data_IF_461811752861
#
_entry.id   IF_461811752861
#
_cell.length_a   1.000
_cell.length_b   1.000
_cell.length_c   1.000
_cell.angle_alpha   90.00
_cell.angle_beta   90.00
_cell.angle_gamma   90.00
#
_symmetry.space_group_name_H-M   'P 1'
#
loop_
_entity.id
_entity.type
_entity.pdbx_description
1 polymer ?
#
# COMPACT_ATOMS: atom_id res chain seq x y z
N UNK A 1 -10.93 4.02 -24.69
CA UNK A 1 -12.18 5.19 -23.94
C UNK A 1 -13.20 3.84 -23.41
N UNK A 2 -13.93 3.02 -24.26
CA UNK A 2 -14.36 2.18 -23.65
C UNK A 2 -14.51 0.97 -22.35
N UNK A 3 -13.46 0.72 -21.99
CA UNK A 3 -13.06 -0.23 -20.79
C UNK A 3 -12.78 0.53 -19.63
N UNK A 4 -11.95 1.34 -19.54
CA UNK A 4 -11.14 2.54 -18.40
C UNK A 4 -12.46 3.39 -18.02
N UNK A 5 -13.25 4.19 -18.82
CA UNK A 5 -14.32 5.07 -18.71
C UNK A 5 -15.35 4.61 -18.48
N UNK A 6 -15.70 3.23 -18.77
CA UNK A 6 -17.12 2.60 -18.07
C UNK A 6 -17.15 2.17 -17.18
N UNK A 7 -15.21 1.79 -16.65
CA UNK A 7 -15.37 1.15 -15.22
C UNK A 7 -15.17 2.25 -14.48
N UNK A 8 -14.71 3.35 -14.59
CA UNK A 8 -14.80 4.95 -14.07
C UNK A 8 -16.35 4.98 -13.69
N UNK A 9 -16.51 5.46 -14.94
CA UNK A 9 -18.65 5.38 -14.82
C UNK A 9 -19.16 4.21 -14.08
N UNK A 10 -18.91 3.21 -13.87
CA UNK A 10 -19.53 2.28 -13.07
C UNK A 10 -19.02 2.28 -11.61
N UNK A 11 -18.21 2.89 -11.31
CA UNK A 11 -17.34 3.13 -9.75
C UNK A 11 -17.84 4.88 -9.76
N UNK A 12 -18.25 5.44 -10.58
CA UNK A 12 -18.51 6.36 -10.37
C UNK A 12 -18.32 7.69 -8.95
N UNK A 13 -19.46 7.32 -8.19
CA UNK A 13 -19.32 7.59 -6.67
C UNK A 13 -17.81 7.63 -5.93
N UNK A 14 -17.26 6.35 -6.02
CA UNK A 14 -16.39 6.06 -5.28
C UNK A 14 -15.02 6.55 -6.12
N UNK A 15 -14.49 7.16 -7.18
CA UNK A 15 -13.42 7.75 -7.72
C UNK A 15 -14.19 9.54 -7.89
N UNK A 16 -13.77 10.15 -6.50
CA UNK A 16 -14.62 11.52 -7.15
C UNK A 16 -13.27 11.98 -6.54
N UNK A 17 -12.02 12.53 -7.49
CA UNK A 17 -10.99 13.53 -6.86
C UNK A 17 -10.95 14.84 -7.27
N UNK A 18 -11.03 15.83 -6.47
CA UNK A 18 -11.22 16.74 -6.34
C UNK A 18 -10.31 17.92 -6.83
N UNK A 19 -8.96 17.51 -5.85
CA UNK A 19 -7.84 17.91 -6.44
C UNK A 19 -6.70 16.82 -7.05
N UNK A 20 -6.07 16.85 -7.39
CA UNK A 20 -5.01 15.68 -7.98
C UNK A 20 -3.32 16.56 -7.03
N UNK A 21 -2.28 15.60 -7.22
CA UNK A 21 -1.46 15.70 -6.89
C UNK A 21 -1.04 17.12 -7.69
N UNK A 22 -0.99 17.41 -8.44
CA UNK A 22 -0.39 19.05 -9.37
C UNK A 22 -1.38 19.87 -8.64
N UNK A 23 -2.85 20.09 -7.89
CA UNK A 23 -3.41 20.90 -7.26
C UNK A 23 -3.16 21.34 -6.26
N UNK A 24 -2.68 19.82 -5.49
CA UNK A 24 -1.89 19.93 -3.89
C UNK A 24 -0.69 20.29 -4.02
N UNK A 25 0.28 20.24 -4.75
CA UNK A 25 1.73 21.27 -5.16
C UNK A 25 1.11 22.20 -5.36
N UNK A 26 0.51 22.83 -5.99
CA UNK A 26 0.45 24.48 -6.51
C UNK A 26 -0.06 25.00 -5.11
N UNK A 27 -1.24 24.43 -4.52
CA UNK A 27 -1.95 24.82 -3.31
C UNK A 27 -0.50 25.21 -2.20
N UNK A 28 0.04 23.81 -2.48
CA UNK A 28 1.72 24.39 -1.07
C UNK A 28 2.58 25.40 -1.86
N UNK A 29 2.57 26.10 -3.02
CA UNK A 29 3.40 26.70 -3.71
C UNK A 29 4.99 25.92 -3.77
N UNK A 30 4.85 24.62 -4.41
CA UNK A 30 5.71 23.97 -4.89
C UNK A 30 5.52 23.90 -6.38
N UNK A 31 6.51 24.57 -7.19
CA UNK A 31 6.32 24.15 -8.73
C UNK A 31 6.44 23.23 -9.36
N UNK A 32 5.27 22.65 -10.36
CA UNK A 32 5.68 21.54 -10.79
C UNK A 32 6.68 21.50 -11.63
N UNK A 33 7.13 22.24 -12.19
CA UNK A 33 9.01 21.90 -12.46
C UNK A 33 9.84 21.86 -12.08
N UNK A 34 9.44 21.94 -10.52
CA UNK A 34 10.69 21.44 -9.72
C UNK A 34 10.53 19.62 -9.59
N UNK A 35 9.55 18.85 -10.36
CA UNK A 35 9.87 17.98 -10.14
C UNK A 35 10.12 17.03 -10.78
N UNK A 36 10.91 16.42 -10.81
CA UNK A 36 11.70 15.94 -11.43
C UNK A 36 11.79 14.55 -12.12
N UNK A 37 11.18 13.88 -11.13
CA UNK A 37 10.11 11.79 -11.38
C UNK A 37 9.00 12.23 -10.83
N UNK A 38 7.88 11.36 -11.29
CA UNK A 38 6.95 10.43 -10.83
C UNK A 38 7.50 8.92 -10.76
N UNK A 39 7.07 8.52 -9.66
CA UNK A 39 7.28 6.72 -9.72
C UNK A 39 5.87 6.84 -9.35
N UNK A 40 5.69 5.17 -10.04
CA UNK A 40 4.66 4.92 -10.46
C UNK A 40 4.68 3.28 -9.23
N UNK A 41 3.88 3.35 -8.20
CA UNK A 41 4.02 1.78 -7.59
C UNK A 41 3.81 0.64 -8.15
N UNK A 42 2.24 0.98 -9.43
CA UNK A 42 1.71 -0.13 -10.37
C UNK A 42 0.69 0.73 -11.36
N UNK A 43 0.33 0.17 -12.18
CA UNK A 43 -0.62 1.01 -13.26
C UNK A 43 -2.00 1.25 -13.12
N UNK A 44 -2.58 0.39 -11.95
CA UNK A 44 -3.76 0.93 -11.48
C UNK A 44 -4.26 2.36 -11.59
N UNK A 45 -5.59 2.65 -11.93
CA UNK A 45 -6.13 3.82 -11.93
C UNK A 45 -6.29 4.99 -10.52
N UNK A 46 -5.80 4.84 -9.84
CA UNK A 46 -6.00 5.05 -8.16
C UNK A 46 -4.59 5.33 -7.24
N UNK A 47 -3.54 4.79 -8.38
CA UNK A 47 -1.91 5.26 -8.38
C UNK A 47 -0.98 6.13 -9.37
N UNK A 48 -1.52 6.75 -10.65
CA UNK A 48 -1.12 6.56 -11.70
C UNK A 48 -1.34 8.36 -11.63
N UNK A 49 -2.03 8.68 -10.87
CA UNK A 49 -2.83 10.46 -10.85
C UNK A 49 -2.99 10.34 -12.60
N UNK A 50 -2.69 12.24 -12.92
CA UNK A 50 -2.48 12.96 -14.02
C UNK A 50 -0.94 13.06 -14.35
N UNK A 51 0.14 12.41 -14.65
CA UNK A 51 1.21 12.65 -15.18
C UNK A 51 1.27 13.88 -16.30
N UNK A 52 0.74 14.40 -17.36
CA UNK A 52 -0.09 15.06 -18.66
C UNK A 52 0.29 16.51 -17.53
N UNK A 53 0.12 16.60 -16.53
CA UNK A 53 -0.37 18.10 -15.77
C UNK A 53 1.44 18.66 -15.34
N UNK A 54 2.61 17.44 -15.67
CA UNK A 54 3.57 17.90 -14.95
C UNK A 54 4.83 18.17 -16.66
N UNK A 55 5.12 18.75 -16.07
CA UNK A 55 6.63 19.78 -17.59
C UNK A 55 6.88 18.42 -18.21
N UNK A 56 7.15 17.97 -19.81
CA UNK A 56 7.60 17.20 -20.21
C UNK A 56 9.33 16.87 -19.88
N UNK A 57 9.79 17.44 -19.25
CA UNK A 57 10.92 17.17 -18.32
C UNK A 57 10.84 16.72 -17.28
N UNK A 58 9.84 16.34 -16.42
CA UNK A 58 8.98 15.51 -15.14
C UNK A 58 9.36 13.85 -16.08
N UNK A 59 10.65 13.03 -15.47
CA UNK A 59 9.85 11.36 -16.61
C UNK A 59 9.37 10.71 -15.54
N UNK A 60 8.99 9.87 -16.00
CA UNK A 60 7.91 8.65 -15.36
C UNK A 60 8.81 7.68 -15.36
N UNK A 61 8.94 7.26 -14.31
CA UNK A 61 9.43 5.86 -13.55
C UNK A 61 8.40 4.37 -13.62
N UNK A 62 8.42 3.24 -13.67
CA UNK A 62 7.77 2.18 -13.86
C UNK A 62 8.00 1.37 -13.13
N UNK A 63 7.49 -0.39 -13.21
CA UNK A 63 8.40 -1.74 -12.80
C UNK A 63 8.22 -2.25 -13.67
N UNK A 64 9.31 -3.11 -13.71
CA UNK A 64 9.48 -3.93 -14.66
C UNK A 64 8.37 -4.52 -15.42
N UNK A 65 8.36 -4.88 -16.32
CA UNK A 65 7.17 -5.50 -17.37
C UNK A 65 6.27 -4.78 -18.08
N UNK A 66 6.26 -3.44 -17.40
CA UNK A 66 5.50 -2.30 -18.08
C UNK A 66 5.06 -2.11 -19.70
N UNK A 67 6.26 -2.00 -20.14
CA UNK A 67 6.22 -2.10 -21.73
C UNK A 67 6.32 -3.49 -22.57
N UNK A 68 6.12 -4.53 -21.77
CA UNK A 68 5.86 -5.75 -22.44
C UNK A 68 4.17 -6.08 -22.42
N UNK A 69 3.73 -5.24 -21.03
CA UNK A 69 2.27 -5.57 -20.88
C UNK A 69 1.35 -4.63 -21.90
N UNK A 70 0.64 -5.86 -22.64
CA UNK A 70 -0.26 -4.63 -23.42
C UNK A 70 -1.28 -4.11 -23.28
N UNK A 71 -1.71 -3.87 -21.90
CA UNK A 71 -2.84 -3.11 -21.42
C UNK A 71 -2.43 -2.10 -21.06
N UNK A 72 -0.71 -1.59 -21.17
CA UNK A 72 -0.48 -0.79 -20.27
C UNK A 72 0.45 -0.16 -21.67
N UNK A 73 1.01 -0.29 -22.30
CA UNK A 73 1.77 -0.02 -23.39
C UNK A 73 1.50 -0.39 -24.65
N UNK A 74 1.60 0.46 -25.78
CA UNK A 74 0.76 2.02 -26.12
C UNK A 74 -0.09 2.27 -24.92
N UNK A 75 -0.24 3.28 -24.51
CA UNK A 75 -1.05 3.51 -24.19
C UNK A 75 -2.36 3.95 -24.69
N UNK A 76 -3.83 4.20 -24.45
CA UNK A 76 -5.04 4.64 -24.71
C UNK A 76 -4.49 6.05 -25.42
N UNK A 77 -4.68 6.72 -26.74
CA UNK A 77 -5.75 6.12 -28.07
C UNK A 77 -4.93 4.91 -28.71
N UNK A 78 -3.48 5.15 -28.77
CA UNK A 78 -2.66 4.12 -29.29
C UNK A 78 -3.06 2.74 -29.55
N UNK A 79 -3.31 2.27 -28.25
CA UNK A 79 -3.83 0.98 -27.84
C UNK A 79 -5.40 1.06 -27.20
N UNK A 80 -6.37 0.95 -27.80
CA UNK A 80 -7.71 0.59 -27.49
C UNK A 80 -7.88 -0.23 -26.17
N UNK A 81 -6.93 -0.95 -25.76
CA UNK A 81 -6.89 -2.20 -24.78
C UNK A 81 -6.69 -1.70 -23.77
N UNK A 82 -5.81 -0.53 -24.03
CA UNK A 82 -5.47 -0.03 -22.90
C UNK A 82 -5.88 0.49 -21.75
N UNK A 83 -4.96 0.40 -20.22
CA UNK A 83 -5.82 1.34 -18.81
C UNK A 83 -5.46 2.33 -19.03
N UNK A 84 -4.19 2.47 -19.56
CA UNK A 84 -3.44 3.95 -18.84
C UNK A 84 -3.94 5.06 -20.02
N UNK A 85 -3.36 6.25 -20.05
CA UNK A 85 -3.84 7.26 -21.00
C UNK A 85 -2.15 7.08 -21.90
N UNK A 86 -2.46 7.37 -22.77
CA UNK A 86 -0.77 8.03 -23.74
C UNK A 86 -0.17 9.11 -23.22
N UNK A 87 -1.04 10.21 -22.85
CA UNK A 87 -0.32 11.54 -22.44
C UNK A 87 0.66 11.46 -21.17
N UNK A 88 0.17 10.47 -20.45
CA UNK A 88 0.96 10.39 -19.18
C UNK A 88 2.37 10.21 -19.43
N UNK A 89 2.82 9.57 -20.73
CA UNK A 89 4.49 9.50 -20.60
C UNK A 89 4.68 9.78 -22.13
N UNK A 90 3.74 10.65 -22.84
CA UNK A 90 4.20 10.93 -24.04
C UNK A 90 4.82 12.18 -24.27
N UNK A 91 5.97 12.32 -24.66
CA UNK A 91 7.07 13.37 -24.93
C UNK A 91 7.51 13.52 -23.95
N UNK A 92 7.38 12.48 -22.67
CA UNK A 92 8.48 12.45 -21.70
C UNK A 92 9.47 11.27 -21.80
N UNK A 93 10.39 11.36 -20.60
CA UNK A 93 11.78 9.79 -20.77
C UNK A 93 11.00 9.05 -19.82
N UNK A 94 10.14 8.23 -20.20
CA UNK A 94 9.78 6.87 -19.37
C UNK A 94 10.66 5.53 -18.99
N UNK A 95 11.34 6.13 -17.90
CA UNK A 95 11.84 4.38 -17.47
C UNK A 95 11.42 3.25 -16.89
N UNK A 96 11.80 2.28 -17.16
CA UNK A 96 11.25 0.96 -16.77
C UNK A 96 12.78 0.58 -16.14
N UNK A 97 12.32 0.63 -14.68
CA UNK A 97 13.35 -0.27 -13.77
C UNK A 97 13.77 -1.58 -14.23
N UNK A 98 15.04 -2.30 -13.70
CA UNK A 98 15.60 -3.24 -14.06
C UNK A 98 15.79 -3.76 -13.04
N UNK A 99 15.57 -5.17 -12.34
CA UNK A 99 16.17 -5.32 -10.91
C UNK A 99 17.03 -6.69 -11.03
N UNK A 100 16.98 -7.04 -12.18
CA UNK A 100 17.60 -8.34 -12.67
C UNK A 100 18.81 -8.72 -12.11
N UNK A 101 19.79 -7.63 -12.23
CA UNK A 101 21.06 -6.85 -12.59
C UNK A 101 21.40 -6.63 -11.35
N UNK A 102 20.58 -6.20 -10.39
CA UNK A 102 20.63 -6.21 -9.03
C UNK A 102 21.01 -6.32 -7.50
N UNK A 103 22.44 -6.20 -7.47
CA UNK A 103 22.99 -6.69 -6.38
C UNK A 103 22.74 -6.34 -4.63
N UNK A 104 21.87 -4.90 -4.86
CA UNK A 104 21.47 -4.55 -3.56
C UNK A 104 20.18 -5.56 -2.87
N UNK A 105 20.22 -5.71 -1.76
CA UNK A 105 19.05 -6.35 -1.30
C UNK A 105 18.74 -5.63 0.02
N UNK A 106 17.71 -5.27 0.23
CA UNK A 106 16.87 -4.76 1.53
C UNK A 106 15.85 -5.46 1.82
N UNK A 107 16.19 -5.84 2.79
CA UNK A 107 14.84 -6.99 3.75
C UNK A 107 14.35 -8.01 3.05
N UNK A 108 15.60 -8.76 1.60
CA UNK A 108 15.20 -9.88 0.98
C UNK A 108 14.42 -8.71 -0.45
N UNK A 109 13.94 -8.25 -0.70
CA UNK A 109 13.58 -6.75 -1.54
C UNK A 109 15.25 -6.84 -2.67
N UNK A 110 14.81 -6.69 -3.58
CA UNK A 110 15.78 -6.64 -4.86
C UNK A 110 15.23 -5.17 -4.69
N UNK A 111 16.45 -4.15 -4.49
CA UNK A 111 16.57 -3.01 -4.37
C UNK A 111 17.17 -2.52 -5.08
N UNK A 112 16.76 -0.66 -5.86
CA UNK A 112 17.67 0.22 -6.54
C UNK A 112 17.38 1.67 -5.38
N UNK A 113 18.73 2.16 -5.15
CA UNK A 113 19.28 3.34 -4.33
C UNK A 113 19.13 4.27 -5.53
N UNK A 114 18.01 4.96 -5.27
CA UNK A 114 17.20 5.84 -6.23
C UNK A 114 18.19 7.03 -6.37
N UNK A 115 18.76 7.34 -5.76
CA UNK A 115 19.54 8.67 -5.76
C UNK A 115 21.17 8.37 -5.23
N UNK A 116 21.82 7.32 -5.07
CA UNK A 116 22.88 6.88 -4.72
C UNK A 116 23.65 7.33 -3.54
N UNK A 117 22.77 7.41 -2.59
CA UNK A 117 23.22 8.54 -1.41
C UNK A 117 22.29 7.49 -0.19
N UNK A 118 21.61 6.58 -0.14
CA UNK A 118 20.76 5.86 0.99
C UNK A 118 19.70 6.53 1.22
N UNK A 119 18.89 7.74 0.87
CA UNK A 119 17.72 8.15 0.80
C UNK A 119 16.46 7.71 0.29
N UNK A 120 16.65 7.44 -0.72
CA UNK A 120 15.57 6.46 -1.12
C UNK A 120 15.72 5.50 -1.94
N UNK A 121 15.11 4.21 -1.47
CA UNK A 121 15.12 3.02 -1.96
C UNK A 121 13.84 2.95 -3.04
N UNK A 122 13.86 1.78 -3.90
CA UNK A 122 12.63 1.29 -4.79
C UNK A 122 13.08 0.12 -4.58
N UNK A 123 12.09 -0.74 -3.83
CA UNK A 123 12.20 -2.18 -3.90
C UNK A 123 11.20 -2.69 -4.91
N UNK A 124 11.64 -3.87 -5.64
CA UNK A 124 10.86 -4.92 -6.44
C UNK A 124 10.04 -5.67 -5.40
N UNK A 125 8.22 -5.38 -5.39
CA UNK A 125 7.63 -6.33 -5.00
C UNK A 125 6.41 -6.45 -5.90
N UNK A 126 6.70 -7.58 -6.55
CA UNK A 126 5.92 -8.53 -7.73
C UNK A 126 4.48 -9.12 -7.06
N UNK A 127 3.27 -9.41 -7.81
CA UNK A 127 2.34 -10.20 -7.33
C UNK A 127 1.28 -9.33 -7.08
N UNK A 128 1.04 -7.81 -6.67
CA UNK A 128 -0.62 -7.42 -6.91
C UNK A 128 -0.63 -7.01 -8.10
N UNK A 129 -0.04 -6.59 -8.96
CA UNK A 129 -0.81 -6.16 -10.45
C UNK A 129 -1.66 -6.63 -10.87
N UNK A 130 -2.52 -6.63 -11.54
CA UNK A 130 -3.35 -7.36 -12.32
C UNK A 130 -4.37 -6.45 -13.29
N UNK A 131 -3.88 -6.65 -14.37
CA UNK A 131 -4.91 -6.40 -15.49
C UNK A 131 -6.58 -7.04 -15.13
N UNK A 132 -7.47 -6.08 -15.09
CA UNK A 132 -9.18 -6.31 -14.78
C UNK A 132 -9.17 -6.96 -16.65
N UNK A 133 -8.91 -8.09 -16.37
CA UNK A 133 -9.68 -9.08 -17.52
C UNK A 133 -10.75 -10.04 -16.60
N UNK A 134 -11.83 -9.58 -17.00
CA UNK A 134 -12.91 -10.24 -16.19
C UNK A 134 -13.10 -11.77 -17.04
N UNK A 135 -12.68 -12.74 -16.59
CA UNK A 135 -12.14 -14.00 -16.68
C UNK A 135 -13.40 -14.77 -17.82
N UNK A 136 -13.25 -14.40 -19.01
CA UNK A 136 -13.99 -15.44 -19.77
C UNK A 136 -13.15 -16.62 -20.80
N UNK A 137 -11.96 -16.12 -20.55
CA UNK A 137 -11.15 -17.19 -21.13
C UNK A 137 -10.03 -17.77 -20.79
N UNK A 138 -9.88 -18.71 -20.41
CA UNK A 138 -8.37 -19.19 -20.07
C UNK A 138 -7.39 -19.14 -21.58
N UNK A 139 -7.02 -18.25 -21.96
CA UNK A 139 -5.49 -18.46 -22.71
C UNK A 139 -4.44 -18.52 -21.64
N UNK A 140 -3.16 -19.64 -21.71
CA UNK A 140 -2.12 -20.08 -21.04
C UNK A 140 -1.32 -18.84 -21.28
N UNK A 141 -1.37 -17.58 -21.27
CA UNK A 141 -0.53 -16.65 -21.11
C UNK A 141 0.03 -16.38 -20.12
N UNK A 142 1.40 -16.43 -19.33
CA UNK A 142 2.50 -16.68 -18.03
C UNK A 142 2.23 -15.54 -18.56
N UNK A 143 1.40 -14.69 -17.84
CA UNK A 143 1.32 -13.19 -17.40
C UNK A 143 2.15 -12.87 -16.02
N UNK A 144 3.27 -12.76 -15.79
CA UNK A 144 4.04 -12.49 -14.68
C UNK A 144 3.46 -10.91 -14.24
N UNK A 145 3.01 -11.04 -12.89
CA UNK A 145 2.87 -9.49 -12.54
C UNK A 145 4.05 -9.05 -11.56
N UNK A 146 5.02 -8.50 -12.51
CA UNK A 146 6.60 -7.82 -11.86
C UNK A 146 6.65 -6.50 -12.14
N UNK A 147 5.28 -5.72 -12.34
CA UNK A 147 5.60 -4.00 -12.08
C UNK A 147 5.27 -3.14 -10.65
N UNK A 148 4.77 -3.84 -10.09
CA UNK A 148 4.60 -3.47 -8.62
C UNK A 148 5.80 -3.21 -7.66
N UNK A 149 6.12 -2.27 -7.46
CA UNK A 149 6.90 -1.56 -6.68
C UNK A 149 6.35 -0.87 -4.64
N UNK A 150 7.36 -1.14 -4.48
CA UNK A 150 7.19 -0.54 -2.41
C UNK A 150 8.57 1.06 -2.38
N UNK A 151 8.56 1.67 -2.04
CA UNK A 151 9.73 2.32 -1.28
C UNK A 151 9.91 2.14 -0.15
N UNK A 152 11.52 2.64 -0.06
CA UNK A 152 11.97 3.09 1.54
C UNK A 152 12.55 4.54 1.40
N UNK A 153 11.62 5.25 2.18
CA UNK A 153 12.40 6.72 2.60
C UNK A 153 13.24 6.58 3.77
N UNK A 154 13.96 7.21 3.50
CA UNK A 154 15.01 7.32 4.77
C UNK A 154 14.13 9.03 5.27
N UNK A 155 14.07 9.10 6.50
CA UNK A 155 13.49 10.60 7.27
C UNK A 155 14.51 10.91 8.39
N UNK A 156 15.40 10.06 8.53
CA UNK A 156 16.64 10.36 9.66
C UNK A 156 17.48 9.37 9.60
N UNK A 157 18.52 9.49 10.35
CA UNK A 157 19.87 8.93 10.28
C UNK A 157 19.29 7.14 9.89
N UNK A 158 18.38 7.05 10.76
CA UNK A 158 18.29 5.14 11.10
C UNK A 158 16.89 5.08 10.73
N UNK A 159 16.09 6.25 10.74
CA UNK A 159 14.73 5.88 10.69
C UNK A 159 14.35 5.79 8.69
N UNK A 160 13.11 5.48 8.67
CA UNK A 160 12.51 5.13 7.44
C UNK A 160 11.34 5.15 7.47
N UNK A 161 10.53 5.25 6.27
CA UNK A 161 9.34 5.48 6.20
C UNK A 161 9.05 4.23 4.94
N UNK A 162 8.17 3.46 5.27
CA UNK A 162 8.13 1.92 4.24
C UNK A 162 6.55 2.32 3.37
N UNK A 163 6.77 2.60 2.19
CA UNK A 163 5.43 3.13 1.08
C UNK A 163 5.27 1.74 0.49
N UNK A 164 4.15 0.85 0.96
CA UNK A 164 4.12 -0.61 0.20
C UNK A 164 2.57 -0.49 -0.24
N UNK A 165 2.15 0.98 -1.21
CA UNK A 165 1.21 0.63 -1.99
C UNK A 165 -0.02 -0.36 -2.33
N UNK A 166 -0.11 -0.88 -2.94
CA UNK A 166 -1.03 -1.95 -2.67
C UNK A 166 -0.32 -3.18 -2.77
N UNK A 167 0.51 -3.77 -1.73
CA UNK A 167 1.32 -4.94 -1.60
C UNK A 167 0.31 -5.82 -0.43
N UNK A 168 -0.63 -4.97 0.06
CA UNK A 168 -1.98 -5.41 1.29
C UNK A 168 -3.05 -4.18 0.88
N UNK A 169 -4.09 -4.81 1.16
CA UNK A 169 -5.42 -3.95 1.27
C UNK A 169 -5.81 -3.42 1.93
N UNK A 170 -5.80 -4.31 3.54
CA UNK A 170 -5.96 -3.89 4.80
C UNK A 170 -4.85 -4.83 5.75
N UNK A 171 -4.51 -4.33 6.64
CA UNK A 171 -3.16 -4.37 7.59
C UNK A 171 -3.54 -5.52 8.49
N UNK A 172 -5.19 -6.06 8.55
CA UNK A 172 -5.29 -7.41 8.63
C UNK A 172 -4.61 -8.97 7.93
N UNK A 173 -4.33 -8.18 6.66
CA UNK A 173 -3.26 -9.34 5.67
C UNK A 173 -2.02 -9.31 5.98
N UNK A 174 -1.55 -8.39 7.00
CA UNK A 174 -0.39 -8.33 7.54
C UNK A 174 0.19 -8.77 8.89
N UNK A 175 -1.30 -8.56 9.46
CA UNK A 175 -0.62 -8.46 11.22
C UNK A 175 -2.04 -9.54 11.43
N UNK A 176 -1.70 -10.32 12.57
CA UNK A 176 -0.76 -10.05 13.46
C UNK A 176 0.58 -11.49 12.31
N UNK A 177 1.67 -11.23 13.12
CA UNK A 177 2.96 -12.35 12.42
C UNK A 177 3.42 -12.72 13.39
N UNK A 178 4.60 -13.65 13.21
CA UNK A 178 5.39 -14.14 14.19
C UNK A 178 6.76 -13.15 14.65
N UNK A 179 6.71 -12.36 13.57
CA UNK A 179 7.72 -11.20 13.94
C UNK A 179 7.23 -10.08 14.75
N UNK A 180 5.38 -9.70 14.74
CA UNK A 180 5.00 -8.88 15.41
C UNK A 180 3.56 -9.91 15.66
N UNK A 181 3.99 -10.11 17.19
CA UNK A 181 2.55 -10.86 17.43
C UNK A 181 1.60 -10.23 17.56
N UNK A 182 -0.15 -10.56 18.45
CA UNK A 182 -0.83 -9.74 18.50
C UNK A 182 -0.41 -9.56 20.56
N UNK A 183 -0.29 -8.42 20.88
CA UNK A 183 0.29 -8.41 22.16
C UNK A 183 -0.94 -8.58 23.04
N UNK A 184 -0.93 -9.11 24.56
CA UNK A 184 -2.24 -9.17 25.08
C UNK A 184 -2.84 -8.56 25.96
N UNK A 185 -1.92 -7.03 25.62
CA UNK A 185 -2.92 -5.78 25.84
C UNK A 185 -2.76 -4.73 24.69
N UNK A 186 -3.43 -3.96 24.15
CA UNK A 186 -3.46 -3.03 23.20
C UNK A 186 -3.49 -1.39 24.06
N UNK A 187 -2.60 -0.77 23.74
CA UNK A 187 -2.39 0.53 24.74
C UNK A 187 -1.92 1.57 23.20
N UNK A 188 -2.76 2.76 22.68
CA UNK A 188 -4.07 2.86 23.51
C UNK A 188 -5.16 1.86 22.62
N UNK A 189 -6.56 1.79 22.94
CA UNK A 189 -7.40 1.00 22.29
C UNK A 189 -7.88 1.07 20.93
N UNK A 190 -7.84 0.05 19.98
CA UNK A 190 -8.07 0.87 18.91
C UNK A 190 -9.84 1.06 18.51
N UNK A 191 -9.96 1.01 19.30
CA UNK A 191 -11.51 1.50 19.63
C UNK A 191 -12.09 2.46 20.00
N UNK A 192 -11.15 3.42 21.02
CA UNK A 192 -11.44 4.42 21.59
C UNK A 192 -10.94 5.66 20.62
N UNK A 193 -10.95 6.55 21.03
CA UNK A 193 -10.56 8.30 20.49
C UNK A 193 -8.77 8.37 21.14
N UNK A 194 -8.33 9.03 19.62
CA UNK A 194 -6.86 8.95 20.20
C UNK A 194 -6.14 9.77 21.42
N UNK A 195 -6.89 10.52 21.46
CA UNK A 195 -6.72 11.11 22.95
C UNK A 195 -6.89 10.14 24.41
N UNK A 196 -7.53 9.03 24.11
CA UNK A 196 -7.85 8.17 25.25
C UNK A 196 -6.80 7.48 25.54
N UNK A 197 -6.49 6.85 27.01
CA UNK A 197 -5.61 5.99 27.17
C UNK A 197 -5.95 4.79 27.53
N UNK A 198 -7.22 4.30 27.27
CA UNK A 198 -8.05 2.85 27.37
C UNK A 198 -7.00 1.87 26.93
N UNK A 199 -7.02 0.84 27.55
CA UNK A 199 -6.46 -0.58 26.84
C UNK A 199 -7.45 -1.60 26.43
N UNK A 200 -7.00 -2.42 25.34
CA UNK A 200 -8.09 -3.40 25.12
C UNK A 200 -7.60 -4.64 25.47
N UNK A 201 -7.98 -5.44 26.10
CA UNK A 201 -7.31 -6.96 25.66
C UNK A 201 -7.09 -7.47 24.53
N UNK A 202 -5.77 -8.28 23.93
CA UNK A 202 -5.98 -9.22 22.93
C UNK A 202 -6.40 -10.20 22.55
N UNK A 203 -6.82 -10.62 23.79
CA UNK A 203 -7.88 -11.97 23.61
C UNK A 203 -9.30 -11.91 23.41
N UNK A 204 -10.08 -10.66 23.04
CA UNK A 204 -11.12 -10.22 22.76
C UNK A 204 -10.77 -10.45 20.70
N UNK A 205 -10.07 -10.56 20.44
CA UNK A 205 -10.03 -11.15 19.23
C UNK A 205 -9.52 -12.51 18.55
N UNK A 206 -9.47 -13.50 19.92
CA UNK A 206 -9.34 -14.28 19.79
C UNK A 206 -10.46 -15.22 19.37
N UNK A 207 -12.14 -15.26 19.56
CA UNK A 207 -12.62 -15.68 19.49
C UNK A 207 -13.41 -15.39 17.71
N UNK A 208 -12.71 -14.22 16.98
CA UNK A 208 -13.41 -13.61 15.87
C UNK A 208 -12.38 -14.17 14.81
N UNK A 209 -11.20 -14.68 15.33
CA UNK A 209 -10.22 -15.01 14.51
C UNK A 209 -10.01 -15.99 13.30
N UNK A 210 -9.98 -15.99 12.56
CA UNK A 210 -9.93 -16.98 11.43
C UNK A 210 -9.54 -18.76 11.79
N UNK A 211 -8.48 -18.58 12.69
CA UNK A 211 -7.60 -19.62 13.53
C UNK A 211 -9.26 -20.25 14.59
N UNK A 212 -9.47 -19.81 14.90
CA UNK A 212 -10.66 -19.90 15.74
C UNK A 212 -12.12 -21.02 15.10
N UNK A 213 -12.11 -20.56 14.15
CA UNK A 213 -12.81 -21.52 13.21
C UNK A 213 -12.11 -22.76 12.37
N UNK A 214 -11.22 -22.52 12.02
CA UNK A 214 -10.68 -23.39 11.25
C UNK A 214 -9.16 -24.17 11.61
N UNK A 215 -9.11 -23.70 13.27
CA UNK A 215 -8.71 -24.95 14.30
C UNK A 215 -7.45 -24.89 13.52
N UNK A 216 -6.47 -23.98 12.85
CA UNK A 216 -5.22 -23.79 12.56
C UNK A 216 -4.67 -22.30 12.71
N UNK A 217 -3.09 -22.85 12.92
CA UNK A 217 -2.56 -21.80 13.31
C UNK A 217 -2.74 -20.73 14.92
N UNK A 218 -2.31 -20.27 15.70
CA UNK A 218 -2.40 -19.34 16.54
C UNK A 218 -2.84 -17.65 16.09
N UNK A 219 -4.05 -17.41 16.27
CA UNK A 219 -4.56 -16.35 16.52
C UNK A 219 -3.62 -14.84 16.74
N UNK A 220 -2.11 -15.16 17.53
CA UNK A 220 -1.30 -14.61 17.91
C UNK A 220 -0.63 -13.95 16.96
N UNK A 221 -0.32 -15.42 15.93
CA UNK A 221 0.80 -15.00 15.17
C UNK A 221 0.50 -15.11 13.69
N UNK A 222 -0.66 -15.10 13.43
CA UNK A 222 -1.59 -15.44 12.34
C UNK A 222 -2.08 -14.59 11.47
N UNK A 223 -2.05 -13.98 10.50
CA UNK A 223 -2.76 -12.41 9.94
C UNK A 223 -4.57 -13.00 10.08
N UNK A 224 -5.45 -11.49 10.10
CA UNK A 224 -6.77 -11.75 10.13
C UNK A 224 -7.54 -12.19 9.05
N UNK A 225 -6.66 -11.85 8.08
CA UNK A 225 -7.30 -11.98 6.78
C UNK A 225 -6.19 -12.60 5.92
N UNK A 226 -6.92 -13.72 5.03
CA UNK A 226 -6.15 -14.01 4.13
C UNK A 226 -5.76 -12.63 2.87
N UNK A 227 -4.73 -13.45 2.45
CA UNK A 227 -4.78 -12.72 0.65
C UNK A 227 -5.93 -12.75 -0.30
N UNK A 228 -6.53 -11.58 -0.85
CA UNK A 228 -7.19 -11.91 -2.04
C UNK A 228 -6.68 -12.69 -3.03
N UNK A 229 -7.35 -13.70 -3.36
CA UNK A 229 -7.19 -14.57 -4.80
C UNK A 229 -7.44 -13.84 -6.02
N UNK A 230 -8.46 -12.38 -6.06
CA UNK A 230 -8.75 -11.82 -6.79
C UNK A 230 -7.99 -10.99 -7.28
N UNK A 231 -7.60 -10.13 -6.36
CA UNK A 231 -6.60 -9.14 -6.46
C UNK A 231 -5.29 -9.54 -6.87
N UNK A 232 -4.69 -10.80 -6.85
CA UNK A 232 -3.38 -11.02 -6.65
C UNK A 232 -3.68 -12.25 -8.11
N UNK A 233 -2.17 -11.92 -9.13
CA UNK A 233 -1.99 -12.46 -10.26
C UNK A 233 -1.09 -13.64 -10.11
N UNK A 234 -0.21 -13.64 -9.20
CA UNK A 234 0.83 -14.39 -8.34
C UNK A 234 0.93 -14.95 -6.75
N UNK A 235 -0.36 -15.41 -6.47
CA UNK A 235 -0.82 -15.43 -5.00
C UNK A 235 0.51 -16.09 -4.34
N UNK A 236 1.41 -16.92 -4.38
CA UNK A 236 2.53 -17.42 -4.52
C UNK A 236 3.68 -16.19 -4.11
N UNK A 237 4.07 -15.23 -4.89
CA UNK A 237 4.74 -14.24 -5.10
C UNK A 237 4.52 -13.11 -3.66
N UNK A 238 2.90 -13.09 -3.76
CA UNK A 238 2.37 -11.95 -2.97
C UNK A 238 2.63 -12.34 -1.44
N UNK A 239 2.50 -13.60 -1.21
CA UNK A 239 3.12 -14.40 0.05
C UNK A 239 4.45 -14.08 0.74
N UNK A 240 5.04 -14.06 -0.83
CA UNK A 240 6.99 -14.11 -0.34
C UNK A 240 6.49 -12.34 -0.11
N UNK A 241 5.94 -11.63 -0.63
CA UNK A 241 6.13 -10.08 -0.89
C UNK A 241 5.67 -9.67 0.55
N UNK A 242 5.06 -10.41 1.35
CA UNK A 242 4.08 -9.47 2.44
C UNK A 242 5.21 -10.02 3.75
N UNK A 243 5.68 -12.07 3.57
CA UNK A 243 6.73 -12.18 4.21
C UNK A 243 7.93 -11.32 4.37
N UNK A 244 8.54 -10.46 3.33
CA UNK A 244 9.51 -9.77 3.58
C UNK A 244 8.57 -8.80 4.13
N UNK A 245 7.52 -7.90 4.03
CA UNK A 245 7.36 -6.86 4.73
C UNK A 245 7.14 -6.47 5.95
N UNK A 246 6.79 -7.79 6.59
CA UNK A 246 6.19 -7.85 8.04
C UNK A 246 8.00 -8.25 8.80
N UNK A 247 9.19 -8.12 8.26
CA UNK A 247 10.37 -7.56 8.46
C UNK A 247 10.47 -6.03 9.24
N UNK A 248 10.00 -5.13 8.11
CA UNK A 248 9.81 -4.07 8.04
C UNK A 248 8.76 -3.67 9.22
N UNK A 249 7.75 -4.34 9.31
CA UNK A 249 6.47 -4.03 10.29
C UNK A 249 7.06 -4.43 11.46
N UNK A 250 7.86 -5.26 11.64
CA UNK A 250 8.37 -5.21 13.32
C UNK A 250 8.86 -4.63 13.64
N UNK A 251 10.24 -3.81 12.74
CA UNK A 251 11.09 -2.89 13.19
C UNK A 251 10.90 -2.11 13.47
N UNK A 252 11.43 -1.56 14.75
CA UNK A 252 11.18 0.08 15.62
C UNK A 252 11.55 0.94 14.80
N UNK A 253 12.30 0.77 13.78
CA UNK A 253 12.99 1.43 12.98
C UNK A 253 12.25 1.91 11.60
N UNK A 254 11.53 1.49 11.38
CA UNK A 254 10.46 1.39 10.07
C UNK A 254 8.75 1.90 10.51
N UNK A 255 8.13 2.75 9.82
CA UNK A 255 6.66 3.18 9.96
C UNK A 255 6.36 2.89 8.46
N UNK A 256 5.70 1.41 8.67
CA UNK A 256 5.08 0.81 7.24
C UNK A 256 3.68 1.27 7.13
N UNK A 257 3.46 2.27 5.57
CA UNK A 257 1.93 2.68 5.08
C UNK A 257 1.83 2.08 4.02
N UNK A 258 0.63 1.62 4.08
CA UNK A 258 -0.55 1.32 3.04
C UNK A 258 -1.23 2.30 1.95
N UNK A 259 -1.26 2.42 0.80
CA UNK A 259 -2.70 2.96 0.01
C UNK A 259 -3.92 2.84 0.75
N UNK A 260 -4.13 1.88 1.08
CA UNK A 260 -5.85 1.43 1.66
C UNK A 260 -5.37 1.70 2.96
N UNK A 261 -4.48 1.87 3.97
CA UNK A 261 -4.79 1.92 5.26
C UNK A 261 -5.60 2.58 5.83
N UNK A 262 -7.34 3.02 5.63
CA UNK A 262 -7.63 3.91 6.19
C UNK A 262 -7.42 3.86 7.89
N UNK A 263 -7.21 3.06 8.24
CA UNK A 263 -6.84 2.80 9.86
C UNK A 263 -5.45 4.52 10.29
N UNK A 264 -4.70 4.81 9.22
CA UNK A 264 -4.11 5.97 9.54
C UNK A 264 -4.54 7.11 8.80
N UNK A 265 -5.69 7.59 8.56
CA UNK A 265 -5.97 8.41 7.97
C UNK A 265 -6.18 9.92 9.02
N UNK A 266 -6.65 9.24 10.69
CA UNK A 266 -6.64 10.20 11.59
C UNK A 266 -5.24 10.43 12.16
N UNK A 267 -4.32 9.66 12.15
CA UNK A 267 -3.01 9.41 12.81
C UNK A 267 -2.00 9.96 12.17
N UNK A 268 -1.70 9.81 11.03
CA UNK A 268 -0.66 10.73 10.37
C UNK A 268 -1.07 12.03 9.60
N UNK A 269 -0.08 12.79 9.37
CA UNK A 269 -0.48 14.29 8.99
C UNK A 269 -0.70 14.17 7.19
N UNK A 270 -1.52 14.99 6.63
CA UNK A 270 -1.85 14.56 5.29
C UNK A 270 -1.05 15.79 4.77
N UNK A 271 -0.52 15.75 3.27
CA UNK A 271 0.08 17.00 2.95
C UNK A 271 -0.92 17.90 2.61
N UNK A 272 -0.69 19.18 2.38
CA UNK A 272 0.50 19.60 2.72
C UNK A 272 0.48 20.39 4.43
N UNK A 273 -0.82 19.53 5.17
CA UNK A 273 -0.69 19.69 6.33
C UNK A 273 0.54 19.54 7.33
N UNK A 274 1.58 18.54 6.98
CA UNK A 274 1.88 17.76 7.81
C UNK A 274 3.02 17.10 6.55
N UNK A 275 4.23 16.66 7.45
CA UNK A 275 5.32 15.69 7.00
C UNK A 275 5.68 14.79 7.66
N UNK A 276 6.59 13.57 7.59
CA UNK A 276 6.68 12.21 8.10
C UNK A 276 7.97 12.79 9.33
N UNK A 277 8.85 13.33 8.95
CA UNK A 277 9.90 13.65 9.10
C UNK A 277 10.51 13.70 10.40
N UNK A 278 11.26 12.84 11.37
CA UNK A 278 11.16 12.49 13.05
C UNK A 278 9.71 12.18 13.21
N UNK A 279 9.39 11.24 12.33
CA UNK A 279 8.02 10.17 13.21
C UNK A 279 8.27 9.09 14.28
N UNK A 280 9.46 9.61 14.29
CA UNK A 280 9.61 8.45 15.76
C UNK A 280 9.79 9.13 16.54
N UNK A 281 9.89 10.40 16.95
CA UNK A 281 9.49 11.08 17.70
C UNK A 281 8.09 11.22 18.20
N UNK A 282 6.98 10.99 17.23
CA UNK A 282 5.67 10.99 17.84
C UNK A 282 5.01 9.25 18.02
N UNK A 283 3.95 9.45 18.03
CA UNK A 283 3.46 7.96 18.92
C UNK A 283 2.42 7.28 17.54
N UNK A 284 3.07 8.13 16.14
CA UNK A 284 2.17 7.45 14.91
C UNK A 284 2.60 5.96 14.85
N UNK A 285 3.30 5.16 14.98
CA UNK A 285 3.77 3.93 14.75
C UNK A 285 2.90 3.02 16.13
N UNK A 286 3.12 3.53 17.05
CA UNK A 286 2.32 2.72 18.20
C UNK A 286 0.54 3.18 17.97
N UNK A 287 0.14 3.92 17.56
CA UNK A 287 -1.24 4.49 17.56
C UNK A 287 -1.92 3.39 16.45
N UNK A 288 -0.59 3.56 15.15
CA UNK A 288 -1.21 2.87 13.63
C UNK A 288 -1.27 1.10 13.74
N UNK A 289 -0.29 0.90 14.30
CA UNK A 289 0.18 -0.79 14.12
C UNK A 289 -1.35 -1.55 14.48
N UNK A 290 -1.65 -1.11 15.64
CA UNK A 290 -3.04 -2.17 16.16
C UNK A 290 -4.47 -1.69 15.82
N UNK A 291 -4.44 -0.12 14.94
CA UNK A 291 -5.93 0.56 14.79
C UNK A 291 -6.54 0.06 13.88
N UNK A 292 -6.15 -0.80 12.89
CA UNK A 292 -7.40 -1.62 11.88
C UNK A 292 -8.18 -2.72 12.71
N UNK A 293 -7.80 -2.95 13.85
CA UNK A 293 -8.53 -3.77 14.89
C UNK A 293 -9.76 -3.31 15.22
N UNK A 294 -9.94 -1.61 14.68
CA UNK A 294 -11.03 -1.18 14.75
C UNK A 294 -12.53 -1.58 14.08
N UNK A 295 -11.86 -1.87 13.20
CA UNK A 295 -12.85 -2.78 12.20
C UNK A 295 -13.49 -3.90 12.74
N UNK A 296 -13.16 -4.48 13.51
CA UNK A 296 -14.08 -5.65 14.36
C UNK A 296 -15.38 -4.95 15.22
N UNK A 297 -16.31 -4.23 15.05
CA UNK A 297 -17.25 -3.75 15.56
C UNK A 297 -17.75 -5.18 16.54
N UNK A 298 -17.92 -6.14 16.22
CA UNK A 298 -18.60 -7.42 17.03
C UNK A 298 -17.76 -7.38 18.28
N UNK A 299 -16.60 -7.11 18.56
CA UNK A 299 -15.71 -7.21 20.09
C UNK A 299 -16.23 -6.11 20.18
N UNK A 300 -16.67 -4.86 19.95
CA UNK A 300 -16.85 -3.62 20.90
C UNK A 300 -17.85 -3.90 22.02
N UNK A 301 -19.61 -4.53 20.57
CA UNK A 301 -20.50 -4.89 21.45
C UNK A 301 -20.73 -5.97 22.29
N UNK A 302 -19.73 -6.35 22.33
CA UNK A 302 -19.48 -7.72 23.79
C UNK A 302 -18.79 -6.69 24.80
N UNK A 303 -17.74 -6.02 24.76
CA UNK A 303 -17.37 -5.27 26.22
C UNK A 303 -19.02 -4.22 26.56
N UNK A 304 -19.60 -3.52 25.83
CA UNK A 304 -20.85 -2.69 26.48
C UNK A 304 -21.31 -3.72 27.44
N UNK A 305 -21.67 -5.23 26.69
CA UNK A 305 -22.48 -6.37 27.63
C UNK A 305 -22.21 -6.74 28.66
N UNK A 306 -20.78 -6.70 29.00
CA UNK A 306 -20.10 -7.51 30.21
C UNK A 306 -20.11 -6.67 31.47
N UNK A 307 -20.79 -5.06 31.29
CA UNK A 307 -20.55 -4.24 32.38
C UNK A 307 -22.18 -4.32 33.09
N UNK A 308 -23.05 -4.94 32.91
CA UNK A 308 -24.25 -4.88 33.56
C UNK A 308 -24.53 -6.40 34.16
N UNK A 309 -23.34 -6.45 34.91
CA UNK A 309 -24.42 -7.64 36.06
C UNK A 309 -23.05 -7.17 37.12
N UNK A 310 -24.05 -6.42 38.10
CA UNK A 310 -23.21 -6.32 39.61
C UNK A 310 -25.36 -5.97 39.93
N UNK A 311 -25.39 -6.50 41.10
CA UNK A 311 -26.07 -7.05 42.17
C UNK A 311 -27.67 -6.68 42.26
#
# INVERSE_FOLDING_TARGET
MHTVLKQIEEAGPILNVKHDVADQLTAASIPLGSINSIIWSHHHVDHTGDPSLFPKSTSLIVGPGFRAEKTTYPGYPLNPDAVVCQDAFEGRELIELDFTESMLKIGDFSAVDFFGDGSFYILHAPGHSKNYRICIIPLLIDIKAYDHLNALARTSKDKFVFLGGDSVQHCGELRPSSLLPLPDSITPSPFDSLSSCGVCPGSLFESIHPTAVNSTGDYKTTPFYELPTHMSIDLPEVVKTVSKIQVFDASSDVLVVFAHDESLVDILPIFPGGELTGWEKTNYKTLGTWRFLKDFKVVEAKQGEGGQQTT
#
